data_IF_044300614594
#
_entry.id   IF_044300614594
#
_cell.length_a   1.000
_cell.length_b   1.000
_cell.length_c   1.000
_cell.angle_alpha   90.00
_cell.angle_beta   90.00
_cell.angle_gamma   90.00
#
_symmetry.space_group_name_H-M   'P 1'
#
loop_
_entity.id
_entity.type
_entity.pdbx_description
1 polymer ?
#
# COMPACT_ATOMS: atom_id res chain seq x y z
N UNK A 1 8.48 -25.65 7.45
CA UNK A 1 7.34 -25.10 7.67
C UNK A 1 7.50 -23.95 8.12
N UNK A 2 6.18 -23.13 7.68
CA UNK A 2 5.89 -21.71 7.91
C UNK A 2 5.36 -21.20 9.28
N UNK A 3 6.10 -20.68 9.99
CA UNK A 3 5.84 -20.24 11.00
C UNK A 3 4.28 -19.74 10.98
N UNK A 4 3.43 -19.41 9.94
CA UNK A 4 2.05 -18.93 9.78
C UNK A 4 1.04 -20.19 8.78
N UNK A 5 0.83 -21.26 9.60
CA UNK A 5 0.00 -22.11 9.08
C UNK A 5 -1.87 -21.24 8.80
N UNK A 6 -1.93 -20.30 9.51
CA UNK A 6 -3.06 -20.20 9.87
C UNK A 6 -3.23 -18.22 10.09
N UNK A 7 -3.50 -17.75 9.50
CA UNK A 7 -3.48 -16.07 10.02
C UNK A 7 -3.37 -15.47 11.50
N UNK A 8 -2.24 -14.84 11.73
CA UNK A 8 -1.82 -14.50 13.06
C UNK A 8 -2.22 -12.96 13.37
N UNK A 9 -3.12 -12.99 14.39
CA UNK A 9 -3.81 -11.30 14.39
C UNK A 9 -3.08 -11.09 15.98
N UNK A 10 -2.49 -10.10 15.68
CA UNK A 10 -1.39 -9.89 17.18
C UNK A 10 -1.48 -8.31 17.58
N UNK A 11 -1.37 -7.33 18.90
CA UNK A 11 -1.29 -5.74 18.78
C UNK A 11 0.09 -5.14 17.53
N UNK A 12 -0.38 -4.65 17.34
CA UNK A 12 0.69 -3.95 16.46
C UNK A 12 1.99 -3.27 17.12
N UNK A 13 1.70 -2.46 18.44
CA UNK A 13 2.48 -2.30 19.33
C UNK A 13 4.10 -3.71 19.85
N UNK A 14 3.39 -4.60 19.73
CA UNK A 14 4.21 -6.29 20.02
C UNK A 14 4.93 -6.17 18.93
N UNK A 15 4.92 -6.16 17.38
CA UNK A 15 5.62 -6.02 16.68
C UNK A 15 6.50 -4.87 16.46
N UNK A 16 6.10 -3.78 16.89
CA UNK A 16 6.70 -2.64 16.84
C UNK A 16 7.95 -2.97 17.76
N UNK A 17 7.76 -3.58 19.23
CA UNK A 17 8.58 -3.56 20.30
C UNK A 17 9.61 -4.81 19.66
N UNK A 18 9.09 -6.08 19.04
CA UNK A 18 10.11 -6.86 18.47
C UNK A 18 11.23 -6.39 17.60
N UNK A 19 10.54 -5.44 16.97
CA UNK A 19 11.24 -4.87 15.93
C UNK A 19 12.59 -4.11 16.91
N UNK A 20 12.07 -3.35 17.56
CA UNK A 20 13.23 -2.52 18.65
C UNK A 20 14.15 -3.52 19.25
N UNK A 21 13.70 -4.55 19.61
CA UNK A 21 14.38 -5.77 20.07
C UNK A 21 15.68 -6.38 19.39
N UNK A 22 15.12 -6.56 18.16
CA UNK A 22 15.93 -7.30 17.48
C UNK A 22 16.91 -5.89 17.17
N UNK A 23 16.65 -4.67 16.68
CA UNK A 23 17.81 -3.87 16.30
C UNK A 23 17.74 -4.07 14.75
N UNK A 24 16.86 -4.53 13.64
CA UNK A 24 16.28 -4.51 12.70
C UNK A 24 16.70 -3.33 11.81
N UNK A 25 16.77 -2.23 11.91
CA UNK A 25 16.96 -1.05 11.65
C UNK A 25 15.30 0.07 11.51
N UNK A 26 15.15 0.51 10.56
CA UNK A 26 14.04 1.14 10.63
C UNK A 26 12.81 0.39 9.52
N UNK A 27 11.57 1.01 10.69
CA UNK A 27 10.66 -0.20 10.31
C UNK A 27 10.12 0.22 9.33
N UNK A 28 9.20 -0.74 8.13
CA UNK A 28 8.53 -0.21 7.19
C UNK A 28 7.68 0.77 7.79
N UNK A 29 7.06 1.53 6.60
CA UNK A 29 6.26 2.43 6.75
C UNK A 29 4.60 2.39 7.14
N UNK A 30 4.40 0.74 6.36
CA UNK A 30 3.12 0.26 6.69
C UNK A 30 2.81 -0.21 8.10
N UNK A 31 3.99 -0.44 8.94
CA UNK A 31 3.82 -1.56 10.46
C UNK A 31 4.03 0.29 11.23
N UNK A 32 5.11 1.03 10.74
CA UNK A 32 4.64 2.86 11.18
C UNK A 32 5.63 2.27 12.54
N UNK A 33 6.16 3.66 13.17
CA UNK A 33 7.03 3.77 14.62
C UNK A 33 5.89 4.07 15.67
N UNK A 34 5.67 3.30 16.67
CA UNK A 34 4.90 3.03 17.82
C UNK A 34 5.75 3.75 18.75
N UNK A 35 5.92 5.53 19.13
CA UNK A 35 5.91 5.91 19.88
C UNK A 35 5.03 6.07 21.64
N UNK A 36 5.30 5.15 22.31
CA UNK A 36 4.73 5.11 23.37
C UNK A 36 5.71 6.11 24.92
N UNK A 37 5.18 6.94 25.20
CA UNK A 37 5.51 7.48 26.61
C UNK A 37 5.18 6.58 27.31
N UNK A 38 6.04 5.95 28.46
CA UNK A 38 5.74 5.44 29.51
C UNK A 38 7.16 5.03 30.62
N UNK A 39 6.29 5.49 32.04
CA UNK A 39 7.24 5.31 32.94
C UNK A 39 7.78 4.39 33.49
N UNK A 40 8.71 4.27 33.86
CA UNK A 40 9.71 2.59 34.06
C UNK A 40 9.01 1.27 34.96
N UNK A 41 8.08 1.51 35.96
CA UNK A 41 7.45 0.46 36.36
C UNK A 41 6.51 -0.01 35.18
N UNK A 42 6.14 0.98 34.46
CA UNK A 42 4.64 0.36 33.64
C UNK A 42 5.65 0.19 32.06
N UNK A 43 6.96 0.38 32.04
CA UNK A 43 8.02 0.22 30.49
C UNK A 43 8.54 -1.57 31.23
N UNK A 44 8.49 -1.76 32.01
CA UNK A 44 8.94 -3.27 32.95
C UNK A 44 7.92 -4.26 32.66
N UNK A 45 6.34 -3.67 32.76
CA UNK A 45 5.28 -4.17 32.85
C UNK A 45 4.40 -4.61 31.17
N UNK A 46 4.97 -3.54 30.44
CA UNK A 46 4.65 -3.59 29.08
C UNK A 46 5.46 -4.41 28.14
N UNK A 47 6.48 -4.75 28.77
CA UNK A 47 7.86 -5.61 27.96
C UNK A 47 7.24 -7.07 28.37
N UNK A 48 6.66 -7.41 29.60
CA UNK A 48 5.95 -8.77 30.04
C UNK A 48 5.08 -9.03 29.46
N UNK A 49 4.28 -7.77 29.27
CA UNK A 49 3.10 -8.32 28.33
C UNK A 49 3.30 -8.56 26.98
N UNK A 50 4.36 -7.71 26.45
CA UNK A 50 4.63 -8.25 25.04
C UNK A 50 5.10 -9.60 25.00
N UNK A 51 6.42 -9.92 25.38
CA UNK A 51 6.52 -10.98 25.51
C UNK A 51 5.55 -12.09 25.90
N UNK A 52 4.72 -12.09 26.39
CA UNK A 52 3.26 -12.90 26.43
C UNK A 52 2.88 -12.82 25.64
N UNK A 53 2.27 -12.01 24.76
CA UNK A 53 1.35 -12.04 23.56
C UNK A 53 2.30 -12.83 22.42
N UNK A 54 3.39 -12.49 22.46
CA UNK A 54 4.37 -12.92 21.25
C UNK A 54 4.76 -14.34 21.24
N UNK A 55 4.81 -14.58 22.49
CA UNK A 55 5.18 -16.26 22.78
C UNK A 55 3.77 -17.44 22.32
N UNK A 56 2.34 -16.55 22.18
CA UNK A 56 1.31 -17.06 22.61
C UNK A 56 1.68 -17.55 20.75
N UNK A 57 1.69 -17.03 19.77
CA UNK A 57 1.87 -17.48 18.16
C UNK A 57 2.86 -18.56 17.72
N UNK A 58 3.90 -18.33 19.35
CA UNK A 58 5.46 -18.60 19.06
C UNK A 58 6.33 -17.79 18.67
N UNK A 59 5.80 -16.62 18.65
CA UNK A 59 7.25 -15.71 18.14
C UNK A 59 8.04 -15.62 18.79
N UNK A 60 7.79 -15.63 20.18
CA UNK A 60 8.58 -15.08 21.24
C UNK A 60 9.05 -16.40 22.26
N UNK A 61 9.74 -16.81 22.63
CA UNK A 61 10.84 -17.59 23.49
C UNK A 61 10.81 -17.61 24.63
N UNK A 62 9.53 -17.39 25.55
CA UNK A 62 10.09 -17.33 27.50
C UNK A 62 11.03 -17.90 28.34
N UNK A 63 11.42 -18.98 27.60
CA UNK A 63 12.39 -19.94 28.16
C UNK A 63 13.88 -19.29 27.84
N UNK A 64 14.07 -19.07 26.46
CA UNK A 64 15.48 -18.34 26.20
C UNK A 64 15.37 -16.80 26.15
N UNK A 65 14.35 -16.17 26.67
CA UNK A 65 13.93 -14.61 26.98
C UNK A 65 14.59 -13.98 24.94
N UNK A 66 13.82 -14.49 24.08
CA UNK A 66 14.38 -14.15 22.50
C UNK A 66 13.48 -14.77 21.63
N UNK A 67 13.36 -13.35 20.85
CA UNK A 67 12.62 -13.74 19.81
C UNK A 67 13.06 -14.80 19.16
N UNK A 68 11.81 -15.74 17.86
CA UNK A 68 12.15 -17.14 17.54
C UNK A 68 12.71 -16.76 15.97
N UNK A 69 13.56 -17.57 15.75
CA UNK A 69 14.49 -17.55 14.15
C UNK A 69 13.49 -17.09 13.66
N UNK A 70 12.52 -18.08 13.09
CA UNK A 70 11.24 -17.76 12.30
C UNK A 70 10.54 -16.47 12.43
N UNK A 71 10.41 -15.88 13.14
CA UNK A 71 9.77 -14.53 13.47
C UNK A 71 10.60 -13.33 13.35
N UNK A 72 12.44 -13.84 13.33
CA UNK A 72 12.88 -12.77 13.47
C UNK A 72 13.23 -12.36 11.75
N UNK A 73 13.52 -13.72 10.91
CA UNK A 73 13.28 -13.87 9.53
C UNK A 73 12.29 -13.32 9.02
N UNK A 74 11.27 -13.17 9.72
CA UNK A 74 10.12 -12.72 8.89
C UNK A 74 10.36 -11.16 8.74
N UNK A 75 10.72 -10.65 10.30
CA UNK A 75 10.92 -9.12 10.13
C UNK A 75 11.98 -8.87 9.06
N UNK A 76 13.43 -9.58 9.37
CA UNK A 76 14.10 -9.45 8.52
C UNK A 76 14.10 -9.25 6.89
N UNK A 77 12.61 -10.17 6.31
CA UNK A 77 12.30 -10.04 5.28
C UNK A 77 11.66 -9.03 4.84
N UNK A 78 10.59 -8.42 6.04
CA UNK A 78 10.06 -7.13 5.53
C UNK A 78 10.75 -5.93 5.98
N UNK A 79 12.24 -5.92 6.41
CA UNK A 79 13.53 -4.73 6.09
C UNK A 79 13.50 -4.60 5.13
N UNK A 80 14.23 -5.84 4.62
CA UNK A 80 14.79 -6.02 3.17
C UNK A 80 14.42 -6.20 2.03
N UNK A 81 13.08 -6.79 2.07
CA UNK A 81 12.73 -7.20 1.00
C UNK A 81 12.79 -6.87 -0.99
N UNK A 82 13.12 -7.83 -1.47
CA UNK A 82 13.85 -7.43 -2.87
C UNK A 82 12.69 -6.83 -3.78
N UNK A 83 11.07 -7.33 -3.46
CA UNK A 83 10.02 -6.70 -3.68
C UNK A 83 8.14 -6.95 -2.79
N UNK A 84 7.84 -5.49 -2.89
CA UNK A 84 6.88 -5.47 -1.95
C UNK A 84 5.56 -4.45 -2.76
N UNK A 85 4.37 -5.06 -2.50
CA UNK A 85 3.50 -4.04 -2.80
C UNK A 85 2.83 -4.28 -1.11
N UNK A 86 2.62 -2.62 -1.44
CA UNK A 86 1.81 -1.95 -0.16
C UNK A 86 1.06 -0.88 -0.33
N UNK A 87 0.13 -0.29 0.89
CA UNK A 87 -0.62 0.68 0.20
C UNK A 87 -1.47 1.31 1.79
N UNK A 88 -1.95 2.03 1.42
CA UNK A 88 -2.91 3.06 2.17
C UNK A 88 -4.39 2.88 1.68
N UNK A 89 -5.62 2.63 2.76
CA UNK A 89 -6.88 2.82 1.82
C UNK A 89 -7.87 3.57 3.77
N UNK A 90 -8.36 4.59 3.41
CA UNK A 90 -8.96 5.31 4.46
C UNK A 90 -10.16 5.47 3.66
N UNK A 91 -11.27 5.65 4.42
CA UNK A 91 -13.03 5.52 3.89
C UNK A 91 -13.18 7.28 4.27
N UNK A 92 -14.54 7.97 3.82
CA UNK A 92 -14.75 8.78 4.25
C UNK A 92 -15.39 8.68 5.84
N UNK A 93 -15.37 7.61 6.29
CA UNK A 93 -16.01 7.09 7.96
C UNK A 93 -14.61 7.27 8.87
N UNK A 94 -13.69 7.32 7.77
CA UNK A 94 -11.62 7.65 9.09
C UNK A 94 -11.73 6.09 9.13
N UNK A 95 -12.63 4.94 8.76
CA UNK A 95 -11.49 3.70 8.92
C UNK A 95 -10.20 3.60 8.23
N UNK A 96 -9.34 3.83 8.82
CA UNK A 96 -8.08 3.42 7.85
C UNK A 96 -7.42 1.99 8.33
N UNK A 97 -7.03 1.63 7.21
CA UNK A 97 -6.21 0.23 6.76
C UNK A 97 -4.69 0.43 5.75
N UNK A 98 -3.67 -0.49 6.79
CA UNK A 98 -2.61 -0.58 5.92
C UNK A 98 -1.94 -1.78 5.22
N UNK A 99 -1.57 -2.18 4.22
CA UNK A 99 -1.68 -3.00 3.63
C UNK A 99 0.26 -3.48 3.23
N UNK A 100 0.43 -4.21 3.45
CA UNK A 100 1.85 -5.26 3.01
C UNK A 100 2.13 -5.83 2.51
N UNK A 101 2.40 -6.51 1.38
CA UNK A 101 2.44 -7.59 1.10
C UNK A 101 4.52 -7.67 0.77
N UNK A 102 5.13 -8.08 1.01
CA UNK A 102 6.64 -8.77 1.03
C UNK A 102 6.57 -10.30 0.70
N UNK A 103 8.21 -10.24 -0.06
CA UNK A 103 8.79 -11.72 -0.26
C UNK A 103 9.60 -12.10 1.16
N UNK A 104 9.11 -13.55 1.43
CA UNK A 104 10.07 -13.96 2.26
C UNK A 104 10.65 -15.39 1.99
N UNK A 105 11.85 -16.10 2.99
CA UNK A 105 12.82 -16.67 2.38
C UNK A 105 13.75 -16.43 1.05
N UNK A 106 14.09 -17.42 0.57
CA UNK A 106 14.43 -17.44 -0.86
C UNK A 106 13.61 -16.65 -1.84
N UNK A 107 12.76 -16.41 -1.98
CA UNK A 107 11.44 -15.85 -2.88
C UNK A 107 10.22 -16.17 -3.58
N UNK A 108 10.10 -17.48 -2.56
CA UNK A 108 9.09 -18.51 -2.89
C UNK A 108 7.87 -18.59 -2.00
N UNK A 109 8.07 -18.15 -1.24
CA UNK A 109 6.93 -17.68 0.07
C UNK A 109 6.96 -15.91 -0.14
N UNK A 110 5.88 -15.78 0.46
CA UNK A 110 5.35 -14.36 0.60
C UNK A 110 4.66 -14.44 1.94
N UNK A 111 4.65 -13.15 3.11
CA UNK A 111 3.60 -12.29 3.88
C UNK A 111 2.40 -11.25 3.65
N UNK A 112 1.64 -11.69 3.90
CA UNK A 112 0.64 -10.94 3.53
C UNK A 112 0.47 -10.03 5.08
N UNK A 113 1.28 -8.73 5.39
CA UNK A 113 0.89 -7.86 6.85
C UNK A 113 -0.52 -6.90 6.28
N UNK A 114 -1.87 -7.00 7.19
CA UNK A 114 -2.46 -5.65 7.03
C UNK A 114 -2.57 -5.19 8.65
N UNK A 115 -2.88 -3.95 8.52
CA UNK A 115 -2.97 -2.81 10.23
C UNK A 115 -4.01 -2.31 9.63
N UNK A 116 -4.62 -2.56 10.70
CA UNK A 116 -6.24 -2.06 10.92
C UNK A 116 -6.47 -1.62 12.41
N UNK A 117 -6.58 -0.48 12.81
CA UNK A 117 -6.60 0.50 14.06
C UNK A 117 -5.20 0.09 14.79
N UNK A 118 -5.25 -0.81 15.71
CA UNK A 118 -3.81 -1.16 16.89
C UNK A 118 -3.50 -2.61 16.34
N UNK A 119 -4.18 -3.16 15.59
CA UNK A 119 -3.41 -4.86 15.21
C UNK A 119 -3.54 -5.25 14.13
N UNK A 120 -2.39 -5.67 13.66
CA UNK A 120 -1.33 -6.75 12.77
C UNK A 120 -2.22 -7.59 12.50
N UNK A 121 -2.41 -8.18 11.16
CA UNK A 121 -2.50 -9.49 10.91
C UNK A 121 -1.75 -9.60 10.00
N UNK A 122 -0.81 -11.03 10.20
CA UNK A 122 -0.02 -11.89 9.52
C UNK A 122 -0.17 -12.81 8.71
N UNK A 123 -0.57 -12.88 7.48
CA UNK A 123 -0.97 -14.07 6.87
C UNK A 123 0.09 -14.70 5.35
N UNK A 124 0.35 -16.47 5.91
CA UNK A 124 1.50 -16.18 4.40
C UNK A 124 0.72 -16.82 3.56
N UNK A 125 1.19 -16.11 1.89
CA UNK A 125 0.43 -16.14 1.08
C UNK A 125 1.83 -16.79 0.21
N UNK A 126 1.55 -17.43 -1.22
CA UNK A 126 2.60 -17.18 -2.07
C UNK A 126 2.86 -16.14 -2.60
N UNK A 127 4.02 -16.08 -3.19
CA UNK A 127 4.94 -15.12 -3.76
C UNK A 127 4.79 -14.91 -5.67
N UNK A 128 3.80 -15.46 -6.00
CA UNK A 128 3.04 -15.42 -7.24
C UNK A 128 2.05 -14.69 -6.88
N UNK A 129 1.30 -14.53 -5.49
CA UNK A 129 0.01 -13.40 -5.26
C UNK A 129 0.52 -12.31 -4.18
N UNK A 130 1.75 -11.89 -4.39
CA UNK A 130 1.97 -10.19 -3.77
C UNK A 130 1.48 -9.63 -3.86
N UNK A 131 1.14 -8.61 -5.66
CA UNK A 131 0.26 -7.68 -5.49
C UNK A 131 -0.83 -7.95 -5.65
N UNK A 132 -2.12 -9.22 -5.95
CA UNK A 132 -3.21 -9.59 -5.50
C UNK A 132 -3.56 -9.84 -4.13
N UNK A 133 -2.68 -10.32 -3.77
CA UNK A 133 -3.55 -10.44 -2.09
C UNK A 133 -3.62 -8.76 -1.80
N UNK A 134 -2.59 -8.49 -2.15
CA UNK A 134 -2.81 -6.63 -1.42
C UNK A 134 -4.53 -6.36 -2.19
N UNK A 135 -4.19 -6.29 -3.31
CA UNK A 135 -5.64 -5.64 -4.44
C UNK A 135 -7.09 -6.02 -3.57
N UNK A 136 -6.70 -7.60 -2.98
CA UNK A 136 -7.86 -8.13 -2.74
C UNK A 136 -8.36 -7.77 -1.50
N UNK A 137 -7.38 -7.45 -0.45
CA UNK A 137 -7.56 -6.51 0.90
C UNK A 137 -8.45 -5.24 1.24
N UNK A 138 -8.88 -4.72 -0.47
CA UNK A 138 -9.41 -3.56 -0.73
C UNK A 138 -10.81 -3.52 -0.79
N UNK A 139 -11.34 -2.80 -0.19
CA UNK A 139 -13.08 -2.80 0.53
C UNK A 139 -13.80 -3.21 -1.24
N UNK A 140 -14.78 -3.79 -0.84
CA UNK A 140 -15.54 -4.62 -2.36
C UNK A 140 -16.67 -3.01 -2.74
N UNK A 141 -15.81 -2.93 -4.20
CA UNK A 141 -16.93 -1.67 -4.66
C UNK A 141 -16.60 -2.11 -5.95
N UNK A 142 -17.85 -1.52 -6.71
CA UNK A 142 -18.23 -1.42 -8.35
C UNK A 142 -17.00 -0.34 -8.80
N UNK A 143 -16.17 -1.68 -9.66
CA UNK A 143 -15.85 -0.56 -10.62
C UNK A 143 -16.17 0.45 -11.91
N UNK A 144 -15.74 1.53 -11.67
CA UNK A 144 -16.13 2.27 -12.84
C UNK A 144 -16.30 1.94 -13.90
N UNK A 145 -17.87 2.56 -15.12
CA UNK A 145 -17.74 2.31 -16.28
C UNK A 145 -17.19 3.26 -17.02
N UNK A 146 -16.16 3.08 -17.40
CA UNK A 146 -15.03 4.13 -18.27
C UNK A 146 -13.79 3.35 -19.13
N UNK A 147 -13.90 4.24 -20.02
CA UNK A 147 -13.05 3.52 -20.88
C UNK A 147 -11.36 4.59 -20.31
N UNK A 148 -10.39 3.47 -20.34
CA UNK A 148 -9.23 4.25 -19.94
C UNK A 148 -9.02 5.84 -20.46
N UNK A 149 -8.60 6.44 -20.06
CA UNK A 149 -8.19 7.91 -20.39
C UNK A 149 -7.20 8.36 -20.04
N UNK A 150 -6.41 8.71 -21.00
CA UNK A 150 -4.82 9.14 -20.35
C UNK A 150 -4.64 10.73 -20.79
N UNK A 151 -4.32 11.60 -20.23
CA UNK A 151 -4.12 13.27 -20.55
C UNK A 151 -2.85 13.33 -20.02
N UNK A 152 -1.92 14.26 -21.17
CA UNK A 152 -0.59 14.94 -20.63
C UNK A 152 -0.79 15.69 -19.45
N UNK A 153 0.14 15.57 -18.68
CA UNK A 153 -0.19 16.56 -17.20
C UNK A 153 -0.23 17.95 -17.21
N UNK A 154 0.87 18.38 -18.09
CA UNK A 154 0.80 19.47 -18.48
C UNK A 154 -0.51 20.21 -18.99
N UNK A 155 -1.18 19.13 -19.82
CA UNK A 155 -2.60 19.64 -20.54
C UNK A 155 -3.66 19.84 -19.22
N UNK A 156 -3.51 18.94 -18.40
CA UNK A 156 -4.44 18.70 -17.47
C UNK A 156 -4.02 20.22 -16.09
N UNK A 157 -2.90 20.08 -16.12
CA UNK A 157 -2.73 21.71 -14.46
C UNK A 157 -2.81 22.87 -15.78
N UNK A 158 -2.82 23.45 -16.80
CA UNK A 158 -3.33 24.79 -17.54
C UNK A 158 -4.51 24.50 -17.55
N UNK A 159 -5.23 24.18 -17.58
CA UNK A 159 -7.06 24.83 -17.71
C UNK A 159 -7.39 24.96 -16.27
N UNK A 160 -6.34 24.17 -14.98
CA UNK A 160 -6.65 24.13 -13.69
C UNK A 160 -5.93 25.43 -13.41
N UNK A 161 -5.29 26.22 -13.71
CA UNK A 161 -4.48 27.57 -13.23
C UNK A 161 -5.38 28.65 -14.23
N UNK A 162 -6.25 28.09 -15.47
CA UNK A 162 -7.34 29.18 -15.74
C UNK A 162 -8.72 30.03 -14.72
N UNK A 163 -8.22 30.00 -13.73
CA UNK A 163 -9.11 31.31 -13.27
C UNK A 163 -9.82 32.56 -13.83
N UNK A 164 -8.72 32.84 -14.52
CA UNK A 164 -9.16 33.94 -16.01
C UNK A 164 -9.90 33.21 -16.71
N UNK A 165 -11.31 34.26 -16.72
CA UNK A 165 -12.43 34.31 -17.62
C UNK A 165 -12.34 34.31 -19.04
N UNK A 166 -11.19 34.50 -19.74
CA UNK A 166 -10.95 34.49 -21.21
C UNK A 166 -12.13 33.69 -22.27
N UNK A 167 -13.25 33.62 -22.23
CA UNK A 167 -14.15 33.45 -23.18
C UNK A 167 -13.48 33.01 -24.51
N UNK A 168 -12.77 31.56 -24.78
CA UNK A 168 -11.98 31.64 -25.93
C UNK A 168 -13.41 30.80 -26.97
N UNK A 169 -13.71 32.01 -27.65
CA UNK A 169 -14.88 31.20 -29.11
C UNK A 169 -14.69 30.72 -29.62
N UNK A 170 -13.54 30.10 -29.69
CA UNK A 170 -13.01 29.01 -31.48
C UNK A 170 -13.47 27.80 -30.94
N UNK A 171 -13.43 27.59 -29.49
CA UNK A 171 -13.71 26.30 -29.20
C UNK A 171 -14.84 25.54 -29.08
N UNK A 172 -15.56 24.64 -30.00
CA UNK A 172 -16.73 24.09 -29.56
C UNK A 172 -17.17 23.38 -28.63
N UNK A 173 -18.22 24.23 -27.47
CA UNK A 173 -18.16 23.70 -26.30
C UNK A 173 -18.94 22.61 -26.28
N UNK A 174 -19.56 21.75 -27.10
CA UNK A 174 -20.49 20.54 -27.05
C UNK A 174 -19.09 19.73 -27.10
N UNK A 175 -18.11 19.25 -26.66
CA UNK A 175 -17.12 18.09 -27.43
C UNK A 175 -16.68 18.45 -25.57
N UNK A 176 -16.93 17.11 -24.99
CA UNK A 176 -15.83 16.95 -23.97
C UNK A 176 -14.46 16.24 -24.15
N UNK A 177 -13.77 17.52 -23.59
CA UNK A 177 -12.32 16.53 -23.57
C UNK A 177 -12.09 15.25 -23.35
N UNK A 178 -10.87 14.66 -23.11
CA UNK A 178 -10.52 13.64 -22.35
C UNK A 178 -9.87 14.28 -21.01
N UNK A 179 -9.46 15.01 -21.18
CA UNK A 179 -8.85 16.38 -19.94
C UNK A 179 -10.08 16.54 -19.20
N UNK A 180 -11.47 17.25 -19.60
CA UNK A 180 -12.89 17.53 -19.41
C UNK A 180 -13.74 16.54 -17.93
N UNK A 181 -13.10 15.12 -19.01
CA UNK A 181 -13.72 14.15 -18.62
C UNK A 181 -12.86 13.22 -17.11
N UNK A 182 -11.38 13.79 -17.33
CA UNK A 182 -10.80 13.44 -16.19
C UNK A 182 -11.15 14.36 -14.83
N UNK A 183 -11.28 15.41 -15.22
CA UNK A 183 -11.71 16.85 -14.07
C UNK A 183 -13.00 16.17 -13.67
N UNK A 184 -13.88 16.13 -14.22
CA UNK A 184 -15.14 15.46 -13.36
C UNK A 184 -15.06 14.27 -12.43
N UNK A 185 -13.77 13.47 -12.87
CA UNK A 185 -13.99 12.07 -12.13
C UNK A 185 -13.12 12.52 -10.73
N UNK A 186 -12.18 12.89 -11.16
CA UNK A 186 -11.47 13.37 -10.37
C UNK A 186 -11.85 14.42 -8.83
N UNK A 187 -12.54 15.35 -9.19
CA UNK A 187 -13.48 16.05 -9.06
C UNK A 187 -14.75 15.57 -7.99
N UNK A 188 -15.47 14.49 -8.30
CA UNK A 188 -16.33 13.71 -7.31
C UNK A 188 -15.78 13.51 -6.23
N UNK A 189 -17.09 13.28 -5.44
CA UNK A 189 -16.97 13.47 -3.85
C UNK A 189 -16.84 11.53 -3.89
N UNK A 190 -15.86 11.41 -2.89
CA UNK A 190 -14.68 10.07 -2.77
C UNK A 190 -15.88 9.95 -1.29
N UNK A 191 -15.80 8.58 -1.63
CA UNK A 191 -15.85 7.32 -0.30
C UNK A 191 -14.87 6.90 0.04
N UNK A 192 -13.88 6.61 -0.16
CA UNK A 192 -12.50 6.22 0.08
C UNK A 192 -11.42 6.17 -1.28
N UNK A 193 -10.27 6.16 -0.70
CA UNK A 193 -9.27 6.66 -1.25
C UNK A 193 -7.85 5.41 -0.98
N UNK A 194 -7.69 4.85 -2.25
CA UNK A 194 -6.94 3.62 -1.34
C UNK A 194 -5.33 4.31 -2.69
N UNK A 195 -4.38 4.48 -1.80
CA UNK A 195 -2.88 4.80 -2.66
C UNK A 195 -1.92 3.52 -2.19
N UNK A 196 -1.77 3.16 -3.12
CA UNK A 196 -0.89 1.25 -3.95
C UNK A 196 0.17 2.09 -4.63
N UNK A 197 1.31 0.89 -3.78
CA UNK A 197 2.65 1.32 -4.28
C UNK A 197 3.71 -0.32 -4.46
N UNK A 198 4.47 -0.33 -5.34
CA UNK A 198 5.13 -1.34 -5.49
C UNK A 198 6.29 -0.81 -5.32
N UNK A 199 7.49 -1.93 -4.67
CA UNK A 199 8.59 -1.15 -4.15
C UNK A 199 9.66 -2.62 -4.59
N UNK A 200 11.20 -2.18 -5.23
CA UNK A 200 11.95 -3.22 -5.40
C UNK A 200 13.58 -2.72 -4.83
N UNK A 201 13.64 -3.71 -4.68
CA UNK A 201 15.10 -3.74 -4.68
C UNK A 201 16.71 -3.74 -5.63
N UNK A 202 16.78 -2.29 -6.35
CA UNK A 202 18.06 -2.42 -7.61
C UNK A 202 19.20 -1.92 -6.83
N UNK A 203 20.19 -2.70 -6.94
CA UNK A 203 21.79 -2.31 -6.60
C UNK A 203 21.85 -2.36 -4.90
N UNK A 204 20.96 -3.23 -4.41
CA UNK A 204 20.97 -3.11 -2.69
C UNK A 204 19.96 -1.82 -2.47
N UNK A 205 19.68 -0.54 -2.88
CA UNK A 205 18.50 0.74 -2.58
C UNK A 205 17.23 0.18 -3.15
N UNK A 206 16.43 0.22 -2.12
CA UNK A 206 15.22 -0.02 -2.40
C UNK A 206 14.73 1.35 -3.22
N UNK A 207 13.98 0.78 -4.28
CA UNK A 207 13.21 2.11 -5.23
C UNK A 207 11.79 1.55 -5.41
N UNK A 208 10.59 2.41 -5.09
CA UNK A 208 9.29 2.73 -4.70
C UNK A 208 9.08 3.45 -6.02
N UNK A 209 8.08 3.04 -6.35
CA UNK A 209 7.12 3.72 -7.05
C UNK A 209 6.29 4.87 -6.77
N UNK A 210 5.74 5.90 -8.40
CA UNK A 210 5.03 6.65 -7.35
C UNK A 210 3.63 5.87 -6.71
N UNK A 211 2.62 6.87 -6.44
CA UNK A 211 1.64 6.04 -6.11
C UNK A 211 0.48 5.57 -7.13
N UNK A 212 0.08 5.22 -7.04
CA UNK A 212 -0.91 4.09 -8.10
C UNK A 212 -2.66 4.37 -7.05
N UNK A 213 -3.22 5.40 -7.25
CA UNK A 213 -4.39 5.94 -6.07
C UNK A 213 -5.33 5.29 -6.82
N UNK A 214 -6.60 4.48 -6.61
CA UNK A 214 -7.74 3.92 -6.47
C UNK A 214 -8.61 4.96 -5.36
N UNK A 215 -9.76 5.30 -6.37
CA UNK A 215 -10.70 6.29 -5.66
C UNK A 215 -11.88 5.75 -5.54
N UNK A 216 -12.84 5.28 -4.55
CA UNK A 216 -14.03 4.99 -4.94
C UNK A 216 -15.08 6.42 -4.93
N UNK A 217 -16.04 5.97 -5.83
CA UNK A 217 -17.22 7.51 -6.16
C UNK A 217 -18.51 6.59 -6.31
N UNK A 218 -18.89 7.38 -5.68
CA UNK A 218 -20.71 7.14 -5.62
C UNK A 218 -21.36 7.00 -7.31
N UNK A 219 -20.83 8.41 -7.87
CA UNK A 219 -21.27 9.15 -9.17
C UNK A 219 -20.76 8.11 -10.39
N UNK A 220 -19.49 7.08 -10.16
CA UNK A 220 -18.62 7.13 -10.72
C UNK A 220 -18.31 5.67 -10.84
N UNK A 221 -18.01 4.66 -9.39
CA UNK A 221 -17.47 3.23 -9.02
C UNK A 221 -16.49 3.45 -9.07
N UNK A 222 -15.16 2.50 -8.77
CA UNK A 222 -13.90 2.49 -8.33
C UNK A 222 -13.09 2.95 -9.64
N UNK A 223 -12.13 4.04 -9.75
CA UNK A 223 -11.31 4.43 -10.67
C UNK A 223 -10.20 4.20 -10.24
N UNK A 224 -8.68 4.02 -11.09
CA UNK A 224 -7.42 3.64 -10.47
C UNK A 224 -6.65 4.85 -10.92
N UNK A 225 -6.30 5.76 -10.60
CA UNK A 225 -4.97 6.61 -11.33
C UNK A 225 -3.84 7.11 -11.02
N UNK A 226 -3.03 7.02 -12.16
CA UNK A 226 -1.70 6.92 -11.36
C UNK A 226 -0.76 7.65 -12.77
N UNK A 227 0.73 7.92 -12.69
CA UNK A 227 1.34 8.65 -13.19
C UNK A 227 2.28 7.79 -14.25
N UNK A 228 2.26 8.07 -15.31
CA UNK A 228 3.12 7.26 -16.63
C UNK A 228 4.25 7.89 -16.69
N UNK A 229 5.18 7.68 -16.93
CA UNK A 229 6.33 8.03 -17.87
C UNK A 229 6.67 8.17 -19.67
N UNK A 230 6.78 8.75 -20.22
CA UNK A 230 6.67 8.75 -21.91
C UNK A 230 8.31 8.41 -22.47
N UNK A 231 7.73 7.97 -23.44
CA UNK A 231 10.02 7.99 -23.56
C UNK A 231 10.02 9.53 -24.36
N UNK A 232 9.31 10.28 -24.22
CA UNK A 232 9.69 11.63 -24.66
C UNK A 232 10.16 12.52 -23.30
N UNK A 233 10.07 12.02 -21.68
CA UNK A 233 10.34 12.54 -20.74
C UNK A 233 9.44 13.45 -20.04
N UNK A 234 8.10 13.62 -21.15
CA UNK A 234 6.45 14.21 -20.33
C UNK A 234 5.89 12.77 -19.63
N UNK A 235 4.86 13.72 -18.83
CA UNK A 235 4.12 12.52 -17.84
C UNK A 235 2.67 12.50 -18.25
N UNK A 236 2.08 11.38 -18.11
CA UNK A 236 1.09 11.46 -18.95
C UNK A 236 -0.29 10.64 -17.25
N UNK A 237 -0.72 11.34 -17.19
CA UNK A 237 -2.50 10.91 -16.15
C UNK A 237 -2.91 10.29 -16.76
N UNK A 238 -2.77 8.74 -16.35
CA UNK A 238 -3.80 7.47 -16.33
C UNK A 238 -4.89 7.44 -15.33
N UNK A 239 -6.30 7.51 -16.45
CA UNK A 239 -7.16 6.78 -15.36
C UNK A 239 -8.16 6.03 -16.25
N UNK A 240 -8.45 4.93 -15.63
CA UNK A 240 -8.81 3.52 -15.67
C UNK A 240 -10.04 2.85 -14.94
N UNK A 241 -10.84 1.95 -15.05
CA UNK A 241 -11.46 1.24 -14.45
C UNK A 241 -10.64 1.04 -13.18
N UNK A 242 -11.26 0.97 -12.17
CA UNK A 242 -10.56 0.52 -10.77
C UNK A 242 -10.66 -0.94 -10.51
N UNK A 243 -11.02 -2.07 -11.60
CA UNK A 243 -11.56 -3.55 -10.97
C UNK A 243 -10.47 -4.34 -10.64
N UNK A 244 -10.50 -5.14 -9.55
CA UNK A 244 -8.92 -5.41 -9.25
C UNK A 244 -8.32 -6.28 -10.12
N UNK A 245 -8.67 -6.73 -11.24
CA UNK A 245 -7.34 -7.14 -12.54
C UNK A 245 -6.88 -6.12 -13.09
N UNK A 246 -7.70 -4.63 -13.12
CA UNK A 246 -6.61 -3.77 -13.75
C UNK A 246 -5.75 -3.74 -12.61
N UNK A 247 -6.21 -3.28 -11.78
CA UNK A 247 -5.34 -3.03 -10.51
C UNK A 247 -4.09 -3.67 -10.22
N UNK A 248 -4.21 -5.06 -10.00
CA UNK A 248 -3.61 -6.03 -10.07
C UNK A 248 -2.27 -6.17 -11.15
N UNK A 249 -2.60 -6.29 -12.43
CA UNK A 249 -2.16 -6.07 -14.05
C UNK A 249 -1.39 -4.62 -13.78
N UNK A 250 -1.60 -3.35 -13.19
CA UNK A 250 -0.91 -2.40 -13.36
C UNK A 250 0.28 -2.42 -12.45
N UNK A 251 0.10 -2.66 -10.90
CA UNK A 251 1.19 -2.58 -10.05
C UNK A 251 1.90 -3.65 -10.28
N UNK A 252 1.56 -4.70 -11.17
CA UNK A 252 2.41 -5.69 -11.41
C UNK A 252 3.49 -5.45 -12.50
N UNK A 253 3.05 -4.42 -13.64
CA UNK A 253 3.60 -4.05 -14.52
C UNK A 253 4.70 -3.11 -14.51
N UNK A 254 4.48 -2.07 -13.22
CA UNK A 254 5.51 -1.13 -12.65
C UNK A 254 6.05 -1.79 -11.74
N UNK A 255 5.93 -2.88 -10.41
CA UNK A 255 6.98 -3.61 -10.05
C UNK A 255 7.93 -4.35 -10.60
N UNK A 256 7.40 -5.03 -12.44
CA UNK A 256 8.08 -5.66 -13.08
C UNK A 256 9.46 -4.25 -13.89
N UNK A 257 8.39 -3.09 -14.10
CA UNK A 257 9.22 -2.16 -14.66
C UNK A 257 10.73 -1.47 -13.59
N UNK A 258 10.62 -1.53 -12.13
CA UNK A 258 11.29 -1.39 -11.11
C UNK A 258 12.32 -2.48 -11.12
N UNK A 259 12.55 -3.07 -11.58
CA UNK A 259 13.21 -4.34 -11.30
C UNK A 259 14.39 -5.16 -12.27
N UNK A 260 14.22 -4.09 -13.76
CA UNK A 260 14.38 -4.30 -14.93
C UNK A 260 14.59 -5.36 -15.45
#
# INVERSE_FOLDING_TARGET
MMLLDEPVTLPRLAVAKAWEWERIGPAHPVIGVVDLWVEDDAAARLDDLTRQVLAEPGFYNLRTNRVTGEFRDLLLAVANSDAECYGWSADRHGRDRALLAVLTGRGRDAVLATVADEQLTLKAIGADQLVRAVVNELPDFPAANINEITVPQAEYDRARSSDSYTLDTRSDYTVTTPADQLRTIMGSRREASHQLFVAARTGGRRVASMPLTAVDSLDHGRTLTYLRDTPHGDVDIVCGAGHPGYIAGTLDNTLRLLRG
#
